data_IF_931934669219
#
_entry.id   IF_931934669219
#
_cell.length_a   1.000
_cell.length_b   1.000
_cell.length_c   1.000
_cell.angle_alpha   90.00
_cell.angle_beta   90.00
_cell.angle_gamma   90.00
#
_symmetry.space_group_name_H-M   'P 1'
#
loop_
_entity.id
_entity.type
_entity.pdbx_description
1 polymer ?
#
# COMPACT_ATOMS: atom_id res chain seq x y z
N UNK A 1 -4.93 3.77 -11.09
CA UNK A 1 -3.47 4.57 -11.62
C UNK A 1 -3.34 3.93 -13.39
N UNK A 2 -3.11 4.81 -14.17
CA UNK A 2 -2.54 4.40 -15.49
C UNK A 2 -1.42 4.76 -15.70
N UNK A 3 -0.65 4.79 -17.11
CA UNK A 3 1.18 5.09 -17.26
C UNK A 3 0.83 6.82 -17.17
N UNK A 4 -0.02 7.77 -17.66
CA UNK A 4 -0.18 8.85 -17.49
C UNK A 4 -0.31 9.37 -15.91
N UNK A 5 -0.37 8.45 -14.82
CA UNK A 5 -0.27 9.26 -13.83
C UNK A 5 0.92 8.99 -12.97
N UNK A 6 1.65 8.07 -14.10
CA UNK A 6 3.12 7.42 -13.40
C UNK A 6 4.30 8.21 -12.59
N UNK A 7 4.34 9.80 -13.67
CA UNK A 7 5.38 10.76 -13.03
C UNK A 7 5.16 10.72 -11.56
N UNK A 8 3.76 11.56 -11.33
CA UNK A 8 3.58 12.07 -10.38
C UNK A 8 3.66 10.66 -8.73
N UNK A 9 3.07 9.87 -9.42
CA UNK A 9 3.09 8.45 -8.26
C UNK A 9 4.79 7.94 -7.98
N UNK A 10 5.30 8.28 -9.18
CA UNK A 10 6.72 8.26 -8.88
C UNK A 10 7.48 9.21 -8.00
N UNK A 11 7.07 11.08 -8.25
CA UNK A 11 7.10 11.63 -7.15
C UNK A 11 7.35 11.18 -5.78
N UNK A 12 6.18 10.66 -5.22
CA UNK A 12 5.51 10.45 -3.99
C UNK A 12 6.47 9.33 -3.66
N UNK A 13 6.70 8.35 -4.65
CA UNK A 13 7.27 7.04 -4.09
C UNK A 13 8.60 7.55 -3.26
N UNK A 14 9.43 8.34 -4.44
CA UNK A 14 10.64 8.89 -3.65
C UNK A 14 10.55 9.65 -3.26
N UNK A 15 9.82 11.09 -2.65
CA UNK A 15 9.72 11.47 -0.91
C UNK A 15 8.78 10.78 0.00
N UNK A 16 8.38 9.58 -0.07
CA UNK A 16 7.85 8.90 0.27
C UNK A 16 8.81 7.46 1.31
N UNK A 17 9.76 7.16 0.83
CA UNK A 17 10.96 6.18 0.97
C UNK A 17 12.04 6.22 0.14
N UNK A 18 13.19 5.66 1.20
CA UNK A 18 14.55 5.88 1.25
C UNK A 18 15.11 5.10 -0.15
N UNK A 19 14.32 3.83 -0.76
CA UNK A 19 14.64 3.07 -1.71
C UNK A 19 13.09 2.98 -2.56
N UNK A 20 13.13 3.98 -3.03
CA UNK A 20 11.66 3.98 -4.24
C UNK A 20 11.81 2.93 -5.17
N UNK A 21 10.41 1.83 -5.60
CA UNK A 21 10.64 1.28 -6.80
C UNK A 21 11.07 2.07 -7.99
N UNK A 22 11.41 1.81 -8.98
CA UNK A 22 11.69 2.32 -10.46
C UNK A 22 9.95 2.08 -11.27
N UNK A 23 10.15 3.20 -11.91
CA UNK A 23 8.81 3.15 -12.95
C UNK A 23 8.93 1.89 -13.59
N UNK A 24 9.92 0.95 -14.01
CA UNK A 24 9.69 -0.17 -14.68
C UNK A 24 8.60 -1.10 -13.43
N UNK A 25 9.01 -1.21 -12.28
CA UNK A 25 8.04 -1.62 -11.88
C UNK A 25 6.43 -1.48 -11.48
N UNK A 26 6.30 0.03 -11.25
CA UNK A 26 5.06 0.35 -11.78
C UNK A 26 4.22 0.26 -12.63
N UNK A 27 5.19 0.17 -14.15
CA UNK A 27 4.30 -0.03 -15.21
C UNK A 27 4.38 -1.66 -15.36
N UNK A 28 5.49 -2.48 -14.58
CA UNK A 28 4.62 -3.87 -14.74
C UNK A 28 3.70 -4.19 -13.98
N UNK A 29 3.22 -3.92 -12.83
CA UNK A 29 2.00 -4.13 -12.03
C UNK A 29 1.02 -3.44 -12.58
N UNK A 30 0.89 -2.07 -13.35
CA UNK A 30 0.08 -1.62 -14.51
C UNK A 30 -0.86 -3.19 -15.37
N UNK A 31 0.47 -4.24 -15.69
CA UNK A 31 -0.25 -5.41 -16.73
C UNK A 31 -0.57 -6.38 -15.39
N UNK A 32 -0.35 -6.00 -14.45
CA UNK A 32 -0.78 -7.63 -13.67
C UNK A 32 -1.98 -8.10 -13.63
N UNK A 33 -3.45 -8.76 -14.35
CA UNK A 33 -4.31 -9.17 -14.23
C UNK A 33 -4.92 -8.47 -12.67
N UNK A 34 -4.47 -9.25 -11.71
CA UNK A 34 -5.38 -8.85 -10.65
C UNK A 34 -4.82 -7.59 -10.05
N UNK A 35 -4.09 -6.89 -10.35
CA UNK A 35 -3.77 -5.71 -9.51
C UNK A 35 -4.76 -4.93 -10.44
N UNK A 36 -5.14 -4.12 -8.74
CA UNK A 36 -5.69 -2.43 -8.78
C UNK A 36 -4.79 -1.41 -8.19
N UNK A 37 -5.39 -0.42 -8.12
CA UNK A 37 -4.76 0.69 -7.88
C UNK A 37 -5.64 1.72 -7.44
N UNK A 38 -5.82 2.29 -6.30
CA UNK A 38 -6.99 3.66 -6.02
C UNK A 38 -5.86 5.02 -5.80
N UNK A 39 -6.30 5.76 -6.60
CA UNK A 39 -5.67 7.06 -6.26
C UNK A 39 -6.42 7.92 -5.26
N UNK A 40 -6.15 9.08 -4.63
CA UNK A 40 -6.44 10.25 -3.98
C UNK A 40 -6.13 11.21 -4.43
N UNK A 41 -7.12 12.48 -4.75
CA UNK A 41 -6.63 14.22 -5.38
C UNK A 41 -7.11 14.75 -4.73
N UNK A 42 -6.16 15.82 -4.23
CA UNK A 42 -6.67 17.10 -3.53
C UNK A 42 -5.91 17.96 -4.50
N UNK A 43 -7.15 18.94 -4.74
CA UNK A 43 -7.24 20.25 -5.45
C UNK A 43 -6.53 19.70 -7.15
N UNK A 44 -6.95 19.01 -7.55
CA UNK A 44 -6.66 18.72 -8.67
C UNK A 44 -5.05 17.62 -8.91
N UNK A 45 -4.65 17.78 -7.31
CA UNK A 45 -3.00 16.74 -7.92
C UNK A 45 -3.54 15.53 -6.79
N UNK A 46 -2.42 14.35 -7.35
CA UNK A 46 -2.60 13.30 -6.84
C UNK A 46 -1.40 13.29 -5.59
N UNK A 47 -2.84 13.56 -4.05
CA UNK A 47 -2.03 13.07 -2.83
C UNK A 47 -1.87 11.67 -2.79
N UNK A 48 -1.81 10.71 -3.04
CA UNK A 48 -1.86 9.29 -2.27
C UNK A 48 -1.90 8.55 -3.08
N UNK A 49 -2.03 7.05 -2.91
CA UNK A 49 -1.90 6.15 -3.90
C UNK A 49 -2.05 4.86 -3.38
N UNK A 50 -2.78 3.20 -3.49
CA UNK A 50 -2.50 2.36 -2.95
C UNK A 50 -2.68 1.32 -4.24
N UNK A 51 -1.76 0.45 -4.35
CA UNK A 51 -1.70 -1.17 -5.14
C UNK A 51 -1.66 -2.08 -4.59
N UNK A 52 -2.70 -2.57 -4.96
CA UNK A 52 -2.97 -4.00 -4.38
C UNK A 52 -3.70 -5.38 -4.98
N UNK A 53 -3.25 -6.58 -4.66
CA UNK A 53 -3.72 -7.21 -5.85
C UNK A 53 -5.14 -8.15 -5.37
N UNK A 54 -6.16 -8.38 -5.99
CA UNK A 54 -7.31 -9.11 -6.11
C UNK A 54 -6.93 -10.90 -6.11
N UNK A 55 -6.24 -11.69 -5.02
CA UNK A 55 -6.06 -12.68 -4.67
C UNK A 55 -7.84 -13.28 -4.47
N UNK A 56 -7.91 -14.67 -4.51
CA UNK A 56 -9.38 -15.44 -4.91
C UNK A 56 -10.22 -15.11 -3.19
N UNK A 57 -9.26 -15.28 -2.50
CA UNK A 57 -9.97 -15.20 -0.99
C UNK A 57 -8.89 -13.85 0.21
N UNK A 58 -8.49 -13.33 -0.43
CA UNK A 58 -8.11 -12.30 0.42
C UNK A 58 -7.56 -11.11 -1.13
N UNK A 59 -7.15 -9.81 -0.46
CA UNK A 59 -6.75 -8.82 -1.02
C UNK A 59 -5.21 -8.73 -0.52
N UNK A 60 -3.90 -8.45 -0.88
CA UNK A 60 -2.96 -8.07 -0.66
C UNK A 60 -2.41 -6.68 -0.77
N UNK A 61 -1.95 -6.09 -0.21
CA UNK A 61 -1.61 -4.26 -0.18
C UNK A 61 0.04 -4.28 -0.63
N UNK A 62 0.50 -4.05 -1.78
CA UNK A 62 1.62 -4.21 -2.37
C UNK A 62 2.51 -3.06 -2.32
N UNK A 63 1.51 -1.58 -2.17
CA UNK A 63 2.17 -0.86 -2.12
C UNK A 63 1.17 0.61 -1.58
N UNK A 64 1.64 1.44 -0.65
CA UNK A 64 0.48 2.71 -0.34
C UNK A 64 1.21 3.68 0.33
N UNK A 65 1.16 4.71 -0.47
CA UNK A 65 1.92 6.05 0.11
C UNK A 65 1.24 7.51 -0.26
N UNK A 66 1.11 8.34 0.52
CA UNK A 66 0.98 9.96 0.40
C UNK A 66 1.98 10.79 0.62
N UNK A 67 1.92 11.62 -0.62
CA UNK A 67 2.81 12.88 -0.60
C UNK A 67 2.94 13.38 0.42
N UNK A 68 4.30 13.82 0.71
CA UNK A 68 4.64 14.43 2.15
C UNK A 68 3.74 16.07 2.44
N UNK A 69 3.39 16.61 1.15
CA UNK A 69 2.23 18.15 1.55
C UNK A 69 1.01 17.07 2.18
N UNK A 70 0.62 16.57 2.12
CA UNK A 70 -0.70 15.68 2.40
C UNK A 70 -0.66 14.86 3.25
N UNK A 71 0.34 14.25 4.14
CA UNK A 71 0.24 14.10 5.63
C UNK A 71 -0.51 14.27 6.00
N UNK A 72 -0.80 13.67 7.53
CA UNK A 72 -1.37 13.99 8.16
C UNK A 72 -3.09 14.70 8.45
N UNK A 73 -3.20 14.51 7.37
CA UNK A 73 -5.22 14.61 7.10
C UNK A 73 -6.03 13.05 6.60
N UNK A 74 -5.44 12.05 6.88
CA UNK A 74 -6.35 11.05 7.17
C UNK A 74 -6.27 10.07 6.02
N UNK A 75 -5.19 10.68 5.01
CA UNK A 75 -5.20 10.14 3.84
C UNK A 75 -4.70 8.72 3.33
N UNK A 76 -3.98 8.14 4.22
CA UNK A 76 -4.09 7.08 4.81
C UNK A 76 -4.81 5.69 5.13
N UNK A 77 -5.55 6.27 5.79
CA UNK A 77 -6.66 5.93 6.49
C UNK A 77 -7.70 5.64 5.34
N UNK A 78 -8.55 6.78 4.66
CA UNK A 78 -8.92 6.74 3.38
C UNK A 78 -8.64 5.93 2.39
N UNK A 79 -7.28 5.60 2.10
CA UNK A 79 -7.31 4.78 1.47
C UNK A 79 -7.42 3.42 1.82
N UNK A 80 -6.95 3.15 2.81
CA UNK A 80 -6.85 1.72 3.40
C UNK A 80 -8.34 1.12 3.66
N UNK A 81 -9.15 2.29 4.42
CA UNK A 81 -10.76 1.76 4.56
C UNK A 81 -11.25 1.58 3.00
N UNK A 82 -11.05 2.28 1.80
CA UNK A 82 -10.86 1.73 0.61
C UNK A 82 -10.68 0.66 -0.04
N UNK A 83 -10.19 0.14 0.65
CA UNK A 83 -9.14 -1.61 0.21
C UNK A 83 -10.21 -2.28 1.17
N UNK A 84 -10.43 -2.02 2.30
CA UNK A 84 -11.14 -2.85 3.44
C UNK A 84 -12.75 -2.77 3.01
N UNK A 85 -13.50 -1.90 2.29
CA UNK A 85 -14.63 -2.06 1.80
C UNK A 85 -14.51 -2.80 0.45
N UNK A 86 -13.47 -2.99 -0.27
CA UNK A 86 -13.23 -3.74 -1.02
C UNK A 86 -13.14 -5.39 -1.17
N UNK A 87 -12.68 -5.42 -0.27
CA UNK A 87 -12.46 -6.40 0.45
C UNK A 87 -13.88 -7.11 1.23
N UNK A 88 -14.56 -6.31 2.08
CA UNK A 88 -15.81 -6.71 2.25
C UNK A 88 -16.99 -7.13 0.97
N UNK A 89 -17.05 -6.16 0.05
CA UNK A 89 -17.82 -6.54 -0.85
C UNK A 89 -17.15 -7.85 -1.56
N UNK A 90 -16.08 -8.29 -1.37
CA UNK A 90 -15.77 -9.37 -2.54
C UNK A 90 -16.10 -10.73 -1.60
N UNK A 91 -16.59 -10.49 -0.28
CA UNK A 91 -16.53 -11.48 0.64
C UNK A 91 -15.08 -12.21 1.40
N UNK A 92 -13.98 -11.09 0.98
CA UNK A 92 -13.00 -11.61 1.20
C UNK A 92 -12.56 -12.00 2.55
N UNK A 93 -11.68 -13.27 2.97
CA UNK A 93 -11.67 -13.16 4.66
C UNK A 93 -10.53 -12.26 5.36
N UNK A 94 -9.23 -11.47 4.44
CA UNK A 94 -8.55 -11.09 4.87
C UNK A 94 -7.86 -10.03 4.02
N UNK A 95 -7.22 -8.98 4.32
CA UNK A 95 -6.38 -7.83 3.95
C UNK A 95 -4.99 -7.88 4.69
N UNK A 96 -4.21 -8.26 3.70
CA UNK A 96 -2.56 -8.43 3.94
C UNK A 96 -1.65 -7.52 3.64
N UNK A 97 -0.82 -7.56 4.57
CA UNK A 97 0.36 -6.44 3.77
C UNK A 97 1.71 -7.24 4.89
N UNK A 98 2.96 -6.61 3.82
CA UNK A 98 4.15 -5.84 4.54
C UNK A 98 4.75 -4.85 5.05
N UNK A 99 5.36 -4.92 5.89
CA UNK A 99 5.87 -3.36 6.22
C UNK A 99 7.09 -3.36 7.02
N UNK A 100 7.95 -2.52 6.68
CA UNK A 100 9.32 -2.69 7.19
C UNK A 100 9.35 -2.18 8.78
N UNK A 101 10.39 -3.40 9.19
CA UNK A 101 9.79 -2.77 10.58
C UNK A 101 10.55 -1.80 11.30
N UNK A 102 11.37 -0.49 10.33
CA UNK A 102 11.40 0.27 11.11
C UNK A 102 10.67 1.68 10.77
N UNK A 103 9.39 1.19 9.69
CA UNK A 103 8.68 2.30 9.48
C UNK A 103 7.33 2.26 10.60
N UNK A 104 7.84 2.48 11.92
CA UNK A 104 6.90 2.30 12.67
C UNK A 104 5.23 3.72 12.88
N UNK A 105 5.56 4.62 11.84
CA UNK A 105 4.35 5.12 11.62
C UNK A 105 3.36 4.39 10.68
N UNK A 106 3.71 3.53 9.59
CA UNK A 106 2.73 2.63 9.03
C UNK A 106 2.34 1.93 10.53
N UNK A 107 3.03 1.20 10.48
CA UNK A 107 2.86 -0.16 11.70
C UNK A 107 1.91 0.66 12.80
N UNK A 108 2.13 1.89 13.36
CA UNK A 108 0.86 2.39 14.33
C UNK A 108 -0.45 2.55 13.52
N UNK A 109 -0.65 3.27 12.56
CA UNK A 109 -1.87 3.38 11.13
C UNK A 109 -2.23 1.71 10.90
N UNK A 110 -1.69 0.73 10.59
CA UNK A 110 -2.66 -0.24 10.19
C UNK A 110 -2.94 -0.76 11.87
N UNK A 111 -1.81 -1.04 13.02
CA UNK A 111 -2.54 -1.40 14.40
C UNK A 111 -3.90 -0.44 14.39
N UNK A 112 -4.19 0.53 14.37
CA UNK A 112 -4.91 1.68 14.92
C UNK A 112 -6.41 0.75 14.26
N UNK A 113 -6.30 0.07 12.61
CA UNK A 113 -7.43 -0.24 12.05
C UNK A 113 -7.91 -1.63 12.13
N UNK A 114 -7.00 -2.30 13.06
CA UNK A 114 -7.23 -4.07 13.31
C UNK A 114 -6.27 -4.75 13.14
N UNK A 115 -4.96 -4.39 11.89
CA UNK A 115 -4.28 -5.48 11.87
C UNK A 115 -3.27 -6.01 12.88
N UNK A 116 -3.23 -6.89 12.39
CA UNK A 116 -2.37 -7.77 13.41
C UNK A 116 -1.16 -8.38 12.65
N UNK A 117 0.19 -8.58 13.35
CA UNK A 117 1.19 -9.32 12.90
C UNK A 117 1.29 -10.71 12.49
N UNK A 118 1.41 -10.98 11.74
CA UNK A 118 0.93 -12.98 11.61
C UNK A 118 2.62 -13.35 10.95
N UNK A 119 3.36 -12.37 10.63
CA UNK A 119 4.69 -13.26 10.61
C UNK A 119 5.97 -12.13 10.93
N UNK A 120 7.21 -12.53 10.67
CA UNK A 120 8.25 -11.86 10.37
C UNK A 120 9.24 -12.33 9.22
N UNK A 121 9.90 -11.70 8.12
CA UNK A 121 9.98 -12.21 6.92
C UNK A 121 11.49 -11.65 6.89
N UNK A 122 12.35 -12.26 7.45
CA UNK A 122 13.81 -11.74 7.71
C UNK A 122 14.31 -11.32 6.30
N UNK A 123 15.32 -10.44 5.98
CA UNK A 123 15.53 -9.98 4.85
C UNK A 123 14.65 -9.51 3.74
N UNK A 124 14.03 -9.41 3.48
CA UNK A 124 12.48 -9.34 3.10
C UNK A 124 13.15 -8.49 1.71
N UNK A 125 13.15 -7.42 2.42
CA UNK A 125 13.77 -5.75 1.13
C UNK A 125 15.41 -6.35 0.95
N UNK A 126 15.63 -6.14 -0.66
CA UNK A 126 16.79 -6.75 -0.79
C UNK A 126 17.50 -5.62 -1.19
N UNK A 127 17.10 -4.31 -0.90
CA UNK A 127 17.77 -3.18 -1.22
C UNK A 127 19.00 -2.70 0.53
N UNK A 128 18.40 -2.97 1.10
CA UNK A 128 19.20 -2.55 2.58
C UNK A 128 19.27 -4.38 3.75
N UNK A 129 18.84 -4.88 3.28
CA UNK A 129 18.58 -6.52 4.21
C UNK A 129 17.11 -6.38 4.96
N UNK A 130 16.58 -5.02 4.98
CA UNK A 130 15.48 -5.02 6.44
C UNK A 130 14.85 -6.10 6.22
N UNK A 131 14.34 -6.62 7.58
CA UNK A 131 12.83 -7.53 8.04
C UNK A 131 11.78 -6.57 7.38
N UNK A 132 10.79 -7.91 7.44
CA UNK A 132 9.86 -7.18 6.76
C UNK A 132 8.76 -7.87 8.42
N UNK A 133 7.80 -6.89 8.64
CA UNK A 133 6.42 -7.88 9.22
C UNK A 133 5.26 -7.43 8.50
N UNK A 134 4.96 -8.94 8.09
CA UNK A 134 3.25 -9.86 7.97
C UNK A 134 2.42 -9.30 8.65
N UNK A 135 1.46 -8.53 8.41
CA UNK A 135 0.35 -7.91 9.17
C UNK A 135 -0.89 -8.20 8.55
N UNK A 136 -2.06 -8.55 9.05
CA UNK A 136 -3.44 -9.26 7.77
C UNK A 136 -4.67 -8.24 9.26
N UNK A 137 -5.66 -8.10 8.49
CA UNK A 137 -6.86 -7.40 8.74
C UNK A 137 -7.65 -8.76 8.39
N UNK A 138 -8.38 -9.19 9.67
CA UNK A 138 -9.20 -10.73 9.46
C UNK A 138 -10.43 -10.12 9.52
N UNK A 139 -11.84 -10.24 8.40
CA UNK A 139 -13.08 -9.82 8.05
C UNK A 139 -13.93 -10.86 8.57
N UNK A 140 -13.36 -12.46 8.70
CA UNK A 140 -14.36 -13.17 8.99
C UNK A 140 -13.71 -14.14 10.40
#
# INVERSE_FOLDING_TARGET
>A
MTSADLDEVMAIKRDSFVYPWSSRFFLQELEVECARSILVEVSGQIAGYVLFWLLSDEIDIHNIAVHIKFRRRGLGRLLLNQVVARAQRRSSLRVTLEVRVSNSQARKLYESMGFVIIGLRRGYYSDNGEDALAMALNLK
#
